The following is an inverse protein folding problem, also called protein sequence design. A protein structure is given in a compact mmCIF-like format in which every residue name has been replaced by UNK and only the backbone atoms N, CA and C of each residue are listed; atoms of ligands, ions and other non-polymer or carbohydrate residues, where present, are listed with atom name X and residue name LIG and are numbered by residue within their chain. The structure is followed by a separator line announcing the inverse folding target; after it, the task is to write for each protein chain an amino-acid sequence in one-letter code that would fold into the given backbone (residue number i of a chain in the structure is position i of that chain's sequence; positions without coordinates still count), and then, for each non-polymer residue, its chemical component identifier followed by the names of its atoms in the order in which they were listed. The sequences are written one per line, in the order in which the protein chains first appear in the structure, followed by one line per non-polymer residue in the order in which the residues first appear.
data_IF_682842483974
#
_entry.id   IF_682842483974
#
_cell.length_a   1.000
_cell.length_b   1.000
_cell.length_c   1.000
_cell.angle_alpha   90.00
_cell.angle_beta   90.00
_cell.angle_gamma   90.00
#
_symmetry.space_group_name_H-M   'P 1'
#
loop_
_entity.id
_entity.type
_entity.pdbx_description
1 polymer ?
#
# COMPACT_ATOMS: atom_id res chain seq x y z
N UNK A 1 -18.88 23.09 5.53
CA UNK A 1 -17.96 24.08 4.64
C UNK A 1 -16.76 22.66 3.98
N UNK A 2 -17.18 22.81 2.81
CA UNK A 2 -15.93 22.05 2.22
C UNK A 2 -14.59 22.40 1.71
N UNK A 3 -13.77 22.02 2.85
CA UNK A 3 -12.57 22.44 2.54
C UNK A 3 -11.71 20.98 1.46
N UNK A 4 -12.23 21.79 0.11
CA UNK A 4 -10.69 21.26 -1.20
C UNK A 4 -9.65 21.64 -1.16
N UNK A 5 -8.98 20.73 -0.04
CA UNK A 5 -7.77 21.45 -0.31
C UNK A 5 -7.05 20.70 -1.77
N UNK A 6 -6.89 21.88 -2.30
CA UNK A 6 -6.17 21.60 -3.95
C UNK A 6 -5.06 22.44 -3.39
N UNK A 7 -3.58 21.54 -3.26
CA UNK A 7 -2.81 22.28 -3.09
C UNK A 7 -1.74 22.11 -5.03
N UNK A 8 -2.33 23.24 -5.32
CA UNK A 8 -1.90 23.85 -6.62
C UNK A 8 -0.59 24.15 -7.12
N UNK A 9 0.40 23.53 -6.05
CA UNK A 9 1.74 24.42 -6.61
C UNK A 9 2.81 23.41 -6.56
N UNK A 10 3.18 23.15 -8.08
CA UNK A 10 4.27 21.99 -8.42
C UNK A 10 6.15 22.15 -8.35
N UNK A 11 6.10 23.00 -7.34
CA UNK A 11 7.28 24.22 -6.96
C UNK A 11 7.81 24.22 -5.70
N UNK A 12 6.93 24.22 -4.62
CA UNK A 12 7.41 24.86 -3.21
C UNK A 12 6.87 23.43 -2.16
N UNK A 13 7.85 23.27 -1.86
CA UNK A 13 7.71 21.86 -0.69
C UNK A 13 7.38 22.97 1.22
N UNK A 14 6.43 23.69 1.07
CA UNK A 14 6.43 24.08 2.06
C UNK A 14 5.92 23.14 3.44
N UNK A 15 6.85 22.88 4.01
CA UNK A 15 6.88 22.08 5.31
C UNK A 15 5.48 22.31 6.04
N UNK A 16 4.25 21.99 5.58
CA UNK A 16 3.08 21.96 6.18
C UNK A 16 2.75 20.55 6.49
N UNK A 17 3.05 20.78 8.15
CA UNK A 17 2.45 19.81 8.73
C UNK A 17 0.89 19.91 8.85
N UNK A 18 0.08 18.91 7.85
CA UNK A 18 -1.17 18.68 8.04
C UNK A 18 -1.52 18.60 9.01
N UNK A 19 -2.37 19.40 10.23
CA UNK A 19 -2.80 19.13 11.51
C UNK A 19 -4.33 18.03 11.38
N UNK A 20 -4.76 17.11 11.34
CA UNK A 20 -5.51 16.13 10.89
C UNK A 20 -6.90 17.19 11.89
N UNK A 21 -7.85 17.43 11.05
CA UNK A 21 -9.22 17.50 11.55
C UNK A 21 -10.17 16.52 10.75
N UNK A 22 -10.68 15.87 12.26
CA UNK A 22 -11.68 14.78 12.09
C UNK A 22 -12.96 15.27 11.47
N UNK A 23 -13.24 15.19 10.47
CA UNK A 23 -14.58 15.51 9.40
C UNK A 23 -15.39 14.16 9.17
N UNK A 24 -16.79 13.78 9.33
CA UNK A 24 -17.34 12.26 9.03
C UNK A 24 -16.66 12.11 7.62
N UNK A 25 -16.40 12.98 6.75
CA UNK A 25 -16.22 12.56 5.51
C UNK A 25 -15.44 13.61 4.59
N UNK A 26 -14.04 13.13 4.58
CA UNK A 26 -13.18 13.95 3.95
C UNK A 26 -12.61 13.65 2.61
N UNK A 27 -12.52 14.40 1.24
CA UNK A 27 -11.68 14.32 0.23
C UNK A 27 -10.82 14.82 -0.20
N UNK A 28 -9.69 15.06 0.25
CA UNK A 28 -8.43 15.84 0.15
C UNK A 28 -8.03 15.57 -0.93
N UNK A 29 -7.20 16.25 -1.72
CA UNK A 29 -6.39 16.00 -3.24
C UNK A 29 -5.06 16.73 -2.66
N UNK A 30 -3.81 15.76 -3.15
CA UNK A 30 -2.69 16.33 -2.96
C UNK A 30 -1.85 15.99 -4.27
N UNK A 31 -1.61 16.49 -4.80
CA UNK A 31 -0.25 16.86 -5.67
C UNK A 31 0.98 17.23 -4.99
N UNK A 32 1.85 16.21 -5.33
CA UNK A 32 2.88 16.69 -5.01
C UNK A 32 4.31 16.39 -5.66
N UNK A 33 5.75 17.07 -6.07
CA UNK A 33 6.52 17.22 -6.69
C UNK A 33 7.78 17.04 -6.13
N UNK A 34 8.79 16.79 -6.16
CA UNK A 34 10.23 16.58 -5.90
C UNK A 34 10.58 16.27 -4.44
N UNK A 35 11.13 15.60 -3.82
CA UNK A 35 11.36 15.51 -2.42
C UNK A 35 10.22 15.51 -1.37
N UNK A 36 9.06 15.89 -1.61
CA UNK A 36 8.16 16.43 -0.64
C UNK A 36 8.01 14.98 0.49
N UNK A 37 7.74 15.29 2.18
CA UNK A 37 7.83 14.37 2.98
C UNK A 37 6.59 15.06 3.54
N UNK A 38 5.13 14.57 3.21
CA UNK A 38 4.23 15.04 3.65
C UNK A 38 4.20 14.01 4.87
N UNK A 39 3.23 14.49 5.64
CA UNK A 39 2.09 13.67 6.80
C UNK A 39 0.66 13.84 6.68
N UNK A 40 0.15 12.99 6.61
CA UNK A 40 -1.45 12.49 6.93
C UNK A 40 -2.54 11.18 7.84
N UNK A 41 -2.66 12.24 8.61
CA UNK A 41 -3.79 11.07 9.95
C UNK A 41 -4.94 11.51 9.39
N UNK A 42 -5.82 10.40 8.85
CA UNK A 42 -6.86 10.36 8.22
C UNK A 42 -8.14 9.12 8.76
N UNK A 43 -9.12 9.96 9.29
CA UNK A 43 -10.14 8.80 10.33
C UNK A 43 -11.27 8.91 9.82
N UNK A 44 -12.47 7.60 9.84
CA UNK A 44 -13.59 7.57 9.35
C UNK A 44 -13.97 7.93 7.46
N UNK A 45 -14.18 6.88 7.15
CA UNK A 45 -14.61 7.43 5.85
C UNK A 45 -13.98 8.00 4.95
N UNK A 46 -12.55 8.50 5.12
CA UNK A 46 -12.45 9.48 3.92
C UNK A 46 -11.67 8.65 2.94
N UNK A 47 -11.84 9.75 1.98
CA UNK A 47 -11.34 9.26 0.35
C UNK A 47 -10.35 9.99 0.29
N UNK A 48 -9.28 10.11 0.61
CA UNK A 48 -7.88 11.21 -0.38
C UNK A 48 -7.90 10.62 -1.75
N UNK A 49 -7.32 11.88 -2.18
CA UNK A 49 -6.14 10.99 -3.49
C UNK A 49 -5.07 11.80 -3.23
N UNK A 50 -4.00 10.95 -3.73
CA UNK A 50 -2.47 11.33 -3.49
C UNK A 50 -2.01 11.48 -5.05
N UNK A 51 -1.28 12.35 -5.74
CA UNK A 51 -0.55 11.79 -6.41
C UNK A 51 1.21 12.56 -5.78
N UNK A 52 2.07 11.29 -6.15
CA UNK A 52 3.47 12.10 -5.70
C UNK A 52 4.12 11.51 -6.99
N UNK A 53 5.47 12.55 -7.03
CA UNK A 53 6.06 12.17 -8.25
C UNK A 53 7.71 12.46 -7.87
N UNK A 54 8.93 12.00 -8.16
CA UNK A 54 10.43 12.42 -7.95
C UNK A 54 10.97 12.15 -6.71
N UNK A 55 10.48 11.65 -5.56
CA UNK A 55 11.79 10.74 -4.60
C UNK A 55 10.24 11.21 -3.48
N UNK A 56 9.48 11.65 -3.43
CA UNK A 56 8.47 11.99 -2.26
C UNK A 56 8.44 10.88 -0.93
N UNK A 57 8.35 11.03 -0.14
CA UNK A 57 8.46 10.04 1.12
C UNK A 57 7.32 10.41 2.21
N UNK A 58 6.06 10.17 1.39
CA UNK A 58 4.92 10.93 2.56
C UNK A 58 4.26 9.38 3.02
N UNK A 59 4.26 10.11 4.96
CA UNK A 59 3.48 9.33 5.84
C UNK A 59 1.81 9.03 5.76
N UNK A 60 1.02 8.02 6.05
CA UNK A 60 -0.47 8.23 6.14
C UNK A 60 -0.51 7.14 7.29
N UNK A 61 -1.64 7.38 8.01
CA UNK A 61 -1.85 6.82 9.13
C UNK A 61 -3.25 7.27 8.74
N UNK A 62 -4.03 5.71 8.41
CA UNK A 62 -5.41 5.68 8.02
C UNK A 62 -6.46 4.61 9.17
N UNK A 63 -7.48 5.05 9.38
CA UNK A 63 -8.48 4.41 10.41
C UNK A 63 -9.88 4.31 9.65
N UNK A 64 -10.34 2.95 10.08
CA UNK A 64 -11.89 2.79 9.63
C UNK A 64 -12.35 3.75 8.57
N UNK A 65 -12.36 2.46 7.84
CA UNK A 65 -13.71 2.74 6.11
C UNK A 65 -12.73 4.13 5.66
N UNK A 66 -11.59 4.04 5.14
CA UNK A 66 -10.72 5.02 4.27
C UNK A 66 -10.95 4.11 3.10
N UNK A 67 -10.45 5.44 2.16
CA UNK A 67 -10.70 4.54 0.65
C UNK A 67 -9.93 5.38 -0.37
N UNK A 68 -8.40 5.57 0.47
CA UNK A 68 -7.61 6.43 -0.53
C UNK A 68 -7.24 6.17 -2.05
N UNK A 69 -7.02 6.99 -2.93
CA UNK A 69 -6.39 6.62 -4.12
C UNK A 69 -4.90 7.32 -3.61
N UNK A 70 -4.02 6.82 -4.54
CA UNK A 70 -2.35 7.26 -4.14
C UNK A 70 -2.19 6.33 -5.56
N UNK A 71 -1.15 7.61 -6.21
CA UNK A 71 -0.31 7.42 -7.53
C UNK A 71 0.51 7.47 -6.99
N UNK A 72 2.01 6.99 -7.06
CA UNK A 72 3.10 7.24 -7.12
C UNK A 72 4.44 7.14 -7.91
N UNK A 73 5.37 8.33 -8.56
CA UNK A 73 5.90 7.47 -9.40
C UNK A 73 7.48 8.26 -9.34
N UNK A 74 8.76 7.35 -9.74
CA UNK A 74 9.95 7.62 -9.70
C UNK A 74 10.64 7.63 -8.81
N UNK A 75 10.90 6.78 -7.81
CA UNK A 75 11.59 6.86 -6.17
C UNK A 75 10.95 6.89 -5.05
N UNK A 76 9.40 7.39 -5.31
CA UNK A 76 8.59 7.65 -4.34
C UNK A 76 9.40 6.41 -2.82
N UNK A 77 9.26 6.45 -1.62
CA UNK A 77 8.94 5.89 -0.27
C UNK A 77 8.40 6.02 0.65
N UNK A 78 6.30 5.96 0.25
CA UNK A 78 5.66 5.95 1.45
C UNK A 78 5.49 5.26 2.11
N UNK A 79 4.84 5.30 3.59
CA UNK A 79 4.59 4.46 4.82
C UNK A 79 2.99 4.68 4.89
N UNK A 80 2.74 3.62 5.16
CA UNK A 80 1.28 3.69 5.07
C UNK A 80 1.12 2.80 6.31
N UNK A 81 0.00 3.53 7.34
CA UNK A 81 -0.47 2.33 8.34
C UNK A 81 -2.13 2.29 8.36
N UNK A 82 -2.73 1.18 8.07
CA UNK A 82 -3.98 0.95 7.53
C UNK A 82 -5.03 0.20 8.69
N UNK A 83 -5.97 0.89 9.36
CA UNK A 83 -6.63 0.05 10.09
C UNK A 83 -7.62 -0.31 9.75
N UNK A 84 -8.92 -0.79 10.46
CA UNK A 84 -10.21 -1.75 10.25
C UNK A 84 -10.55 -1.14 8.86
N UNK A 85 -11.13 -2.04 7.94
CA UNK A 85 -12.09 -2.06 6.92
C UNK A 85 -11.41 -0.93 5.84
N UNK A 86 -10.06 -0.80 5.64
CA UNK A 86 -9.62 0.09 4.74
C UNK A 86 -9.39 -0.34 3.42
N UNK A 87 -9.71 0.60 2.52
CA UNK A 87 -9.52 0.16 0.63
C UNK A 87 -8.75 0.62 -0.17
N UNK A 88 -7.67 0.67 -0.16
CA UNK A 88 -6.62 1.84 -0.47
C UNK A 88 -6.65 1.29 -2.06
N UNK A 89 -6.69 1.88 -2.89
CA UNK A 89 -5.58 1.86 -4.03
C UNK A 89 -4.76 2.55 -4.50
N UNK A 90 -3.59 1.78 -4.67
CA UNK A 90 -2.17 2.40 -5.22
C UNK A 90 -1.54 1.81 -6.16
N UNK A 91 -0.86 2.98 -6.79
CA UNK A 91 -0.56 2.89 -8.53
C UNK A 91 0.82 3.47 -8.27
N UNK A 92 2.06 2.35 -8.82
CA UNK A 92 3.35 2.49 -8.51
C UNK A 92 4.16 2.30 -9.74
N UNK A 93 4.91 3.34 -9.84
CA UNK A 93 5.84 3.69 -11.12
C UNK A 93 7.41 3.39 -10.76
N UNK A 94 8.21 2.73 -11.98
CA UNK A 94 9.55 2.98 -11.61
C UNK A 94 10.31 3.21 -10.19
N UNK A 95 10.87 1.87 -9.10
CA UNK A 95 11.72 2.55 -8.47
C UNK A 95 10.83 2.70 -7.08
N UNK A 96 9.58 2.47 -7.04
CA UNK A 96 8.94 2.54 -5.95
C UNK A 96 9.40 2.14 -4.84
N UNK A 97 9.60 2.27 -3.72
CA UNK A 97 9.24 1.26 -2.44
C UNK A 97 8.57 1.84 -1.38
N UNK A 98 7.32 1.33 -1.56
CA UNK A 98 6.63 1.56 -0.15
C UNK A 98 6.19 0.44 1.09
N UNK A 99 6.26 0.87 2.18
CA UNK A 99 5.97 0.18 3.44
C UNK A 99 4.49 0.45 3.87
N UNK A 100 3.72 -0.91 3.44
CA UNK A 100 2.23 -0.89 4.55
C UNK A 100 2.28 -1.86 5.30
N UNK A 101 1.50 -1.27 6.50
CA UNK A 101 1.09 -1.93 7.22
C UNK A 101 -0.40 -2.04 7.73
N UNK A 102 -1.21 -3.16 7.55
CA UNK A 102 -2.44 -3.48 7.42
C UNK A 102 -3.36 -4.38 8.38
N UNK A 103 -4.36 -3.53 9.01
CA UNK A 103 -4.75 -4.34 10.37
C UNK A 103 -6.16 -4.65 9.57
N UNK A 104 -7.10 -5.47 10.82
CA UNK A 104 -8.02 -6.28 10.44
C UNK A 104 -8.88 -5.87 9.09
N UNK A 105 -9.24 -6.41 8.00
CA UNK A 105 -10.90 -6.43 7.21
C UNK A 105 -9.70 -5.62 5.98
N UNK A 106 -8.78 -5.00 5.84
CA UNK A 106 -8.53 -3.94 4.71
C UNK A 106 -8.09 -4.95 3.46
N UNK A 107 -9.03 -4.39 2.59
CA UNK A 107 -8.70 -4.84 1.27
C UNK A 107 -8.19 -4.11 -0.33
N UNK A 108 -6.78 -3.99 0.23
CA UNK A 108 -5.94 -2.87 -0.33
C UNK A 108 -5.57 -3.85 -2.29
N UNK A 109 -5.60 -2.73 -3.05
CA UNK A 109 -5.49 -3.04 -4.23
C UNK A 109 -4.13 -1.99 -4.99
N UNK A 110 -3.28 -2.93 -5.22
CA UNK A 110 -1.87 -2.22 -5.86
C UNK A 110 -1.48 -2.83 -6.81
N UNK A 111 -1.20 -1.73 -7.89
CA UNK A 111 -0.35 -1.90 -8.91
C UNK A 111 0.91 -1.78 -9.32
N UNK A 112 1.90 -2.61 -9.85
CA UNK A 112 3.19 -2.16 -9.29
C UNK A 112 3.47 -2.65 -10.91
N UNK A 113 4.52 -1.35 -11.67
CA UNK A 113 5.09 -1.22 -13.07
C UNK A 113 6.83 -1.27 -12.21
N UNK A 114 7.62 -1.25 -13.24
CA UNK A 114 8.98 -1.64 -13.13
C UNK A 114 9.76 -1.65 -12.17
N UNK A 115 10.29 -2.49 -11.32
CA UNK A 115 11.61 -2.31 -10.37
C UNK A 115 11.19 -1.68 -8.92
N UNK A 116 9.29 -2.11 -9.01
CA UNK A 116 9.09 -1.43 -7.66
C UNK A 116 9.34 -2.40 -6.37
N UNK A 117 9.65 -2.28 -5.25
CA UNK A 117 9.86 -3.45 -4.11
C UNK A 117 8.73 -3.07 -2.82
N UNK A 118 7.78 -3.43 -2.53
CA UNK A 118 7.21 -2.93 -1.93
C UNK A 118 7.08 -3.99 -0.70
N UNK A 119 6.97 -3.47 0.65
CA UNK A 119 7.30 -4.34 1.84
C UNK A 119 5.64 -4.25 2.24
N UNK A 120 4.84 -5.41 2.39
CA UNK A 120 3.12 -5.15 3.70
C UNK A 120 3.47 -6.46 4.37
N UNK A 121 2.81 -6.07 5.78
CA UNK A 121 2.37 -7.20 6.94
C UNK A 121 1.27 -6.33 6.39
N UNK A 122 0.46 -7.65 6.86
CA UNK A 122 -0.93 -7.72 6.85
C UNK A 122 -1.71 -9.30 8.17
N UNK A 123 -2.22 -8.47 8.35
CA UNK A 123 -3.19 -9.04 10.30
C UNK A 123 -4.27 -9.26 9.43
N UNK A 124 -4.86 -10.10 10.30
CA UNK A 124 -6.03 -10.96 10.43
C UNK A 124 -7.30 -10.33 8.95
N UNK A 125 -7.52 -11.40 8.52
CA UNK A 125 -8.71 -11.21 7.30
C UNK A 125 -8.12 -10.13 6.11
N UNK A 126 -7.10 -9.48 5.87
CA UNK A 126 -6.98 -8.84 4.71
C UNK A 126 -6.73 -9.56 3.28
N UNK A 127 -7.43 -8.93 2.90
CA UNK A 127 -7.49 -9.33 1.12
C UNK A 127 -7.04 -8.80 -0.03
N UNK A 128 -5.65 -8.44 -0.15
CA UNK A 128 -4.41 -7.70 -1.12
C UNK A 128 -4.98 -7.89 -2.67
N UNK A 129 -4.91 -7.63 -3.39
CA UNK A 129 -4.96 -7.82 -4.65
C UNK A 129 -3.61 -6.71 -5.36
N UNK A 130 -2.60 -7.83 -5.89
CA UNK A 130 -1.79 -6.84 -5.82
C UNK A 130 -1.60 -7.17 -7.89
N UNK A 131 -1.24 -6.75 -8.69
CA UNK A 131 -0.82 -6.45 -9.96
C UNK A 131 0.31 -6.48 -10.05
N UNK A 132 1.55 -7.11 -10.44
CA UNK A 132 2.72 -6.62 -10.94
C UNK A 132 3.22 -6.57 -12.03
N UNK A 133 4.17 -6.10 -12.37
CA UNK A 133 5.28 -5.94 -14.12
C UNK A 133 6.55 -5.66 -13.70
N UNK A 134 7.26 -6.12 -14.43
CA UNK A 134 8.94 -6.15 -14.79
C UNK A 134 9.63 -5.86 -13.67
N UNK A 135 10.02 -7.05 -13.09
CA UNK A 135 11.49 -6.68 -12.16
C UNK A 135 10.81 -6.39 -10.86
N UNK A 136 9.51 -6.30 -10.71
CA UNK A 136 9.00 -5.90 -8.75
C UNK A 136 9.22 -7.63 -8.15
N UNK A 137 10.01 -6.79 -6.82
CA UNK A 137 10.10 -7.56 -6.11
C UNK A 137 9.29 -7.55 -4.35
N UNK A 138 7.98 -7.65 -4.41
CA UNK A 138 7.18 -7.54 -3.13
C UNK A 138 7.40 -8.56 -2.08
N UNK A 139 7.70 -7.97 -0.72
CA UNK A 139 7.25 -9.05 0.64
C UNK A 139 6.25 -8.69 1.27
N UNK A 140 5.95 -9.70 1.60
CA UNK A 140 4.71 -9.75 2.21
C UNK A 140 4.62 -10.43 3.16
N UNK A 141 4.09 -10.02 4.36
CA UNK A 141 3.85 -10.69 6.16
C UNK A 141 2.77 -11.15 6.22
N UNK A 142 1.59 -12.16 6.64
CA UNK A 142 0.66 -11.94 6.44
C UNK A 142 0.44 -13.18 7.51
N UNK A 143 -0.38 -13.01 8.36
CA UNK A 143 -1.16 -13.42 9.74
C UNK A 143 -2.49 -14.13 8.97
N UNK A 144 -3.09 -14.30 10.37
CA UNK A 144 -4.48 -15.35 10.08
C UNK A 144 -5.50 -15.05 9.08
N UNK A 145 -5.65 -15.91 8.11
CA UNK A 145 -7.27 -15.83 7.34
C UNK A 145 -7.07 -14.76 6.26
N UNK A 146 -5.60 -14.43 5.88
CA UNK A 146 -5.43 -13.30 5.07
C UNK A 146 -5.45 -14.31 3.40
N UNK A 147 -6.13 -13.57 2.48
CA UNK A 147 -6.36 -13.94 1.25
C UNK A 147 -5.93 -13.55 0.00
N UNK A 148 -4.47 -13.31 0.08
CA UNK A 148 -3.63 -12.20 -1.10
C UNK A 148 -4.18 -13.07 -2.65
N UNK A 149 -4.52 -12.36 -3.60
CA UNK A 149 -4.11 -12.63 -4.75
C UNK A 149 -3.26 -11.64 -5.77
N UNK A 150 -2.34 -12.37 -6.25
CA UNK A 150 -1.10 -11.81 -7.49
C UNK A 150 -1.31 -12.08 -8.55
N UNK A 151 -0.91 -11.09 -9.56
CA UNK A 151 -1.62 -11.24 -11.02
C UNK A 151 0.32 -10.90 -11.26
N UNK A 152 1.07 -11.74 -11.75
CA UNK A 152 2.23 -11.75 -11.89
C UNK A 152 3.05 -11.56 -13.34
N UNK A 153 3.68 -10.55 -13.94
CA UNK A 153 4.06 -10.62 -15.30
C UNK A 153 6.05 -10.56 -15.33
N UNK A 154 6.18 -10.56 -16.21
CA UNK A 154 7.89 -10.42 -16.41
C UNK A 154 8.77 -10.82 -15.53
N UNK A 155 9.37 -11.68 -14.95
CA UNK A 155 10.81 -11.18 -13.80
C UNK A 155 10.08 -10.81 -12.62
N UNK A 156 8.76 -11.02 -12.47
CA UNK A 156 8.72 -10.36 -11.08
C UNK A 156 9.20 -11.89 -9.62
N UNK A 157 9.49 -11.20 -8.51
CA UNK A 157 9.84 -11.81 -7.45
C UNK A 157 9.48 -12.00 -5.61
N UNK A 158 8.62 -12.19 -5.87
CA UNK A 158 7.48 -11.95 -5.01
C UNK A 158 8.63 -12.82 -3.50
N UNK A 159 8.35 -12.66 -2.37
CA UNK A 159 8.34 -13.40 -1.37
C UNK A 159 7.12 -13.22 -0.05
N UNK A 160 6.56 -13.95 0.44
CA UNK A 160 5.59 -14.30 1.28
C UNK A 160 5.68 -15.08 2.40
N UNK A 161 5.90 -14.47 3.77
CA UNK A 161 5.50 -15.39 4.72
C UNK A 161 4.12 -15.39 5.04
N UNK A 162 3.75 -16.92 5.32
CA UNK A 162 2.60 -17.33 5.69
C UNK A 162 2.26 -17.86 7.11
N UNK A 163 1.76 -17.33 7.72
CA UNK A 163 0.95 -17.91 8.95
C UNK A 163 -0.48 -18.77 8.40
N UNK A 164 -0.79 -19.64 9.88
CA UNK A 164 -2.15 -20.25 9.48
C UNK A 164 -3.30 -19.83 8.87
N UNK A 165 -4.16 -20.70 8.17
CA UNK A 165 -4.98 -20.08 7.41
C UNK A 165 -5.16 -18.86 6.38
N UNK A 166 -3.65 -18.90 6.09
CA UNK A 166 -3.49 -17.74 4.68
C UNK A 166 -3.60 -18.60 3.61
N UNK A 167 -4.53 -18.16 2.60
CA UNK A 167 -5.04 -19.07 1.39
C UNK A 167 -4.35 -17.89 0.19
N UNK A 168 -3.38 -17.90 -0.53
CA UNK A 168 -2.92 -17.24 -1.35
C UNK A 168 -2.91 -17.99 -2.72
N UNK A 169 -3.24 -16.63 -3.48
CA UNK A 169 -3.66 -16.97 -5.10
C UNK A 169 -2.50 -16.12 -5.50
N UNK A 170 -1.55 -17.11 -7.25
CA UNK A 170 -1.01 -16.34 -7.79
C UNK A 170 -0.98 -16.91 -9.26
N UNK A 171 -1.13 -15.73 -9.97
CA UNK A 171 -1.00 -16.07 -11.55
C UNK A 171 -0.27 -15.28 -12.12
N UNK A 172 0.80 -16.75 -12.90
CA UNK A 172 2.44 -16.32 -13.05
C UNK A 172 2.56 -16.45 -14.65
N UNK A 173 2.69 -15.29 -15.37
CA UNK A 173 3.89 -14.87 -17.13
C UNK A 173 4.72 -15.95 -16.58
N UNK A 174 6.06 -15.31 -17.56
CA UNK A 174 7.25 -16.16 -17.77
C UNK A 174 8.01 -15.10 -16.91
N UNK A 175 9.16 -16.19 -17.01
CA UNK A 175 9.62 -15.39 -15.89
C UNK A 175 9.75 -14.91 -14.18
N UNK A 176 8.92 -15.07 -13.63
CA UNK A 176 7.99 -15.35 -12.63
C UNK A 176 8.94 -16.37 -11.53
N UNK A 177 9.67 -15.84 -10.24
CA UNK A 177 9.67 -16.75 -9.09
C UNK A 177 9.56 -16.30 -7.46
N UNK A 178 8.04 -16.46 -7.45
CA UNK A 178 7.41 -16.63 -6.29
C UNK A 178 8.13 -17.53 -5.15
N UNK A 179 8.41 -17.40 -4.23
CA UNK A 179 8.77 -17.76 -2.40
C UNK A 179 7.67 -17.85 -1.52
N UNK A 180 7.15 -18.94 -1.19
CA UNK A 180 6.54 -18.86 -0.21
C UNK A 180 7.06 -19.46 1.06
N UNK A 181 6.92 -19.46 2.23
CA UNK A 181 7.54 -19.47 3.30
C UNK A 181 6.52 -20.26 4.47
N UNK A 182 5.64 -20.98 4.67
CA UNK A 182 4.93 -21.39 5.98
C UNK A 182 5.88 -21.38 7.24
N UNK A 183 5.22 -20.34 8.08
CA UNK A 183 5.36 -20.03 9.27
C UNK A 183 4.09 -21.21 10.24
N UNK A 184 4.19 -22.45 10.55
CA UNK A 184 3.47 -23.17 11.24
C UNK A 184 3.62 -23.47 12.53
N UNK A 185 2.85 -23.21 13.72
CA UNK A 185 3.38 -23.79 14.86
C UNK A 185 3.19 -24.91 14.39
N UNK A 186 4.94 -26.16 14.95
CA UNK A 186 4.97 -27.22 15.50
C UNK A 186 3.72 -27.80 15.67
N UNK A 187 3.24 -28.95 14.80
CA UNK A 187 1.85 -29.81 15.08
C UNK A 187 2.63 -31.30 16.49
N UNK A 188 2.33 -30.88 17.43
CA UNK A 188 1.85 -32.16 18.31
C UNK A 188 0.75 -32.80 18.29
N UNK A 189 1.00 -33.53 17.46
CA UNK A 189 0.01 -34.47 17.82
C UNK A 189 -0.83 -35.13 16.44
N UNK A 190 -0.32 -36.62 16.37
CA UNK A 190 -0.83 -37.54 15.62
C UNK A 190 -0.58 -37.61 13.57
#
# INVERSE_FOLDING_TARGET
MLFDWISEDPGLCSSDSVKPHPLPACRPVAILSSGCRPVAILSSGCRPVAILSSGCRPVAILSSGCRPVVILSSGCRPVAILSSGCRPVVILSSGCRPVAILSSGCRPVAILSSGCRPVAILSSGCRPVAILSSGCRPVAILSSGCRPVAILSSGCRPVAILSSGCRPVAILSSGCRPVAILSSPLAAGL
#
